data_IF_499486832690
#
_entry.id   IF_499486832690
#
_cell.length_a   1.000
_cell.length_b   1.000
_cell.length_c   1.000
_cell.angle_alpha   90.00
_cell.angle_beta   90.00
_cell.angle_gamma   90.00
#
_symmetry.space_group_name_H-M   'P 1'
#
loop_
_entity.id
_entity.type
_entity.pdbx_description
1 polymer ?
#
# COMPACT_ATOMS: atom_id res chain seq x y z
N UNK A 1 -2.75 -23.33 16.00
CA UNK A 1 -2.97 -22.82 14.71
C UNK A 1 -3.70 -21.02 15.99
N UNK A 2 -4.58 -21.01 16.54
CA UNK A 2 -5.27 -20.01 17.84
C UNK A 2 -4.42 -18.95 17.86
N UNK A 3 -3.08 -19.28 18.11
CA UNK A 3 -2.19 -18.49 18.95
C UNK A 3 -1.40 -17.76 17.76
N UNK A 4 -1.36 -18.02 16.58
CA UNK A 4 -0.52 -17.59 15.63
C UNK A 4 -1.54 -16.20 14.56
N UNK A 5 -3.38 -16.83 15.27
CA UNK A 5 -4.12 -15.57 14.54
C UNK A 5 -3.83 -14.48 15.45
N UNK A 6 -3.87 -14.68 17.07
CA UNK A 6 -3.82 -13.74 18.18
C UNK A 6 -2.45 -13.20 17.79
N UNK A 7 -1.53 -13.42 17.60
CA UNK A 7 -0.05 -13.01 17.52
C UNK A 7 0.02 -12.13 16.20
N UNK A 8 -0.80 -12.67 15.05
CA UNK A 8 -0.72 -11.64 13.94
C UNK A 8 -1.68 -10.58 13.78
N UNK A 9 -3.00 -10.28 14.83
CA UNK A 9 -3.36 -9.28 15.19
C UNK A 9 -2.63 -8.36 16.23
N UNK A 10 -1.95 -8.75 17.15
CA UNK A 10 -0.55 -7.88 17.89
C UNK A 10 -0.40 -7.23 17.19
N UNK A 11 0.72 -7.67 16.01
CA UNK A 11 1.38 -7.31 15.35
C UNK A 11 0.80 -6.05 14.62
N UNK A 12 -0.65 -6.20 13.88
CA UNK A 12 -1.27 -5.59 13.26
C UNK A 12 -1.48 -3.94 14.13
N UNK A 13 -2.45 -4.42 15.29
CA UNK A 13 -2.47 -3.36 15.87
C UNK A 13 -1.29 -2.69 16.66
N UNK A 14 0.21 -2.82 16.48
CA UNK A 14 1.29 -2.34 17.05
C UNK A 14 1.42 -1.85 15.48
N UNK A 15 1.77 -2.19 14.39
CA UNK A 15 2.06 -1.44 13.29
C UNK A 15 0.90 0.01 12.90
N UNK A 16 -0.53 -0.50 13.46
CA UNK A 16 -1.10 0.66 13.35
C UNK A 16 -1.11 1.79 14.43
N UNK A 17 -0.57 1.60 15.38
CA UNK A 17 -0.46 2.61 16.71
C UNK A 17 1.22 3.12 16.16
N UNK A 18 1.84 1.97 15.51
CA UNK A 18 3.22 3.02 14.73
C UNK A 18 2.91 4.05 13.78
N UNK A 19 2.02 3.71 13.09
CA UNK A 19 1.30 4.75 11.67
C UNK A 19 0.75 5.46 12.20
N UNK A 20 -0.21 5.43 13.48
CA UNK A 20 -0.72 6.67 13.90
C UNK A 20 0.15 7.38 14.64
N UNK A 21 0.81 7.36 15.30
CA UNK A 21 2.14 7.54 15.99
C UNK A 21 3.01 8.64 15.01
N UNK A 22 3.70 7.92 14.18
CA UNK A 22 4.30 8.66 13.18
C UNK A 22 3.19 9.50 12.67
N UNK A 23 1.85 9.71 12.03
CA UNK A 23 1.17 10.66 11.33
C UNK A 23 1.08 11.61 12.40
N UNK A 24 0.76 11.51 13.50
CA UNK A 24 1.02 12.21 14.23
C UNK A 24 2.25 13.28 14.63
N UNK A 25 3.05 12.37 14.86
CA UNK A 25 4.24 13.43 14.61
C UNK A 25 4.51 14.10 13.26
N UNK A 26 4.23 13.82 12.36
CA UNK A 26 4.29 14.41 10.65
C UNK A 26 3.66 15.76 10.56
N UNK A 27 1.94 15.74 11.80
CA UNK A 27 1.09 16.47 11.70
C UNK A 27 1.10 17.72 12.40
N UNK A 28 2.74 17.46 13.82
CA UNK A 28 2.35 18.43 14.61
C UNK A 28 4.25 18.73 15.16
N UNK A 29 4.98 18.15 14.44
CA UNK A 29 6.29 18.36 15.13
C UNK A 29 6.86 19.02 13.42
N UNK A 30 7.94 19.83 13.50
CA UNK A 30 8.85 20.85 12.75
C UNK A 30 7.74 21.37 11.70
N UNK A 31 6.41 21.74 11.64
CA UNK A 31 5.38 22.50 11.29
C UNK A 31 6.12 23.11 10.08
N UNK A 32 6.53 23.11 8.95
CA UNK A 32 6.82 25.03 8.60
C UNK A 32 6.92 25.03 6.71
N UNK A 33 6.30 26.41 6.72
CA UNK A 33 5.89 26.53 5.47
C UNK A 33 7.19 26.61 4.04
N UNK A 34 7.21 24.88 4.27
CA UNK A 34 8.17 24.21 2.52
C UNK A 34 7.70 23.98 1.30
N UNK A 35 6.49 23.98 1.57
CA UNK A 35 5.77 23.56 0.44
C UNK A 35 5.24 24.50 -0.87
N UNK A 36 5.10 24.38 -1.69
CA UNK A 36 4.31 25.14 -2.69
C UNK A 36 2.94 26.25 -2.02
N UNK A 37 2.88 27.35 -2.59
CA UNK A 37 2.00 28.18 -2.35
C UNK A 37 2.04 28.40 -0.63
N UNK A 38 3.46 28.62 0.05
CA UNK A 38 3.77 28.41 1.44
C UNK A 38 2.81 27.18 2.27
N UNK A 39 2.17 26.27 1.92
CA UNK A 39 1.71 25.09 2.11
C UNK A 39 2.54 24.69 3.17
N UNK A 40 2.08 24.07 4.39
CA UNK A 40 2.53 23.77 5.50
C UNK A 40 3.15 21.96 4.93
N UNK A 41 4.15 21.94 6.02
CA UNK A 41 4.58 20.35 5.74
C UNK A 41 5.62 19.95 7.33
N UNK A 42 4.89 19.15 7.83
CA UNK A 42 5.87 18.45 9.06
C UNK A 42 7.00 17.94 8.86
N UNK A 43 7.70 17.90 10.38
CA UNK A 43 8.90 16.89 10.33
C UNK A 43 10.01 18.05 8.53
N UNK A 44 9.53 18.96 8.71
CA UNK A 44 10.20 20.31 7.59
C UNK A 44 11.66 20.04 7.60
N UNK A 45 12.17 20.10 8.17
CA UNK A 45 13.99 20.38 8.36
C UNK A 45 14.63 18.68 7.59
N UNK A 46 13.84 17.54 7.94
CA UNK A 46 13.50 16.44 7.17
C UNK A 46 13.38 16.43 5.80
N UNK A 47 12.28 16.68 5.46
CA UNK A 47 11.97 16.68 4.40
C UNK A 47 12.76 17.63 3.54
N UNK A 48 12.92 18.81 3.74
CA UNK A 48 13.74 19.62 2.92
C UNK A 48 15.14 19.08 2.63
N UNK A 49 16.12 18.65 4.04
CA UNK A 49 16.65 17.56 3.70
C UNK A 49 16.96 16.96 2.53
N UNK A 50 15.90 15.49 2.68
CA UNK A 50 15.63 14.78 1.64
C UNK A 50 15.25 15.08 0.18
N UNK A 51 14.73 16.04 0.01
CA UNK A 51 14.28 17.02 -1.31
C UNK A 51 15.72 17.69 -1.88
N UNK A 52 16.14 18.23 -1.16
CA UNK A 52 17.27 19.27 -1.48
C UNK A 52 18.63 17.73 -1.98
N UNK A 53 18.45 16.78 -1.87
CA UNK A 53 19.40 15.42 -2.13
C UNK A 53 19.11 14.89 -3.31
N UNK A 54 17.47 14.71 -3.39
CA UNK A 54 17.35 13.73 -4.39
C UNK A 54 16.81 14.61 -5.76
N UNK A 55 16.33 15.87 -5.65
CA UNK A 55 15.23 16.48 -6.36
C UNK A 55 14.17 16.35 -7.12
N UNK A 56 13.96 16.91 -8.41
CA UNK A 56 12.51 16.49 -8.50
C UNK A 56 12.93 15.51 -10.23
N UNK A 57 12.20 14.27 -10.64
CA UNK A 57 12.67 13.63 -11.91
C UNK A 57 11.55 13.18 -12.31
N UNK A 58 11.28 13.88 -13.45
CA UNK A 58 10.01 13.51 -14.31
C UNK A 58 9.96 11.82 -14.94
N UNK A 59 10.93 11.03 -15.27
CA UNK A 59 11.07 10.10 -15.70
C UNK A 59 10.56 8.94 -14.37
N UNK A 60 11.07 8.97 -13.96
CA UNK A 60 11.02 8.25 -12.10
C UNK A 60 9.18 8.80 -11.97
N UNK A 61 8.99 10.03 -11.83
CA UNK A 61 7.54 10.25 -11.68
C UNK A 61 6.10 9.23 -13.10
N UNK A 62 6.76 9.74 -14.22
CA UNK A 62 6.01 8.29 -14.94
C UNK A 62 6.55 6.95 -15.24
N UNK A 63 7.48 6.28 -14.65
CA UNK A 63 7.73 5.29 -14.66
C UNK A 63 6.85 4.13 -13.46
N UNK A 64 6.86 5.14 -12.44
CA UNK A 64 6.11 4.90 -11.31
C UNK A 64 4.26 4.97 -11.55
N UNK A 65 3.77 5.58 -12.28
CA UNK A 65 2.58 6.17 -12.67
C UNK A 65 2.43 4.66 -13.71
N UNK A 66 3.00 4.56 -14.52
CA UNK A 66 2.98 2.61 -15.41
C UNK A 66 3.04 1.79 -14.24
N UNK A 67 3.75 1.64 -13.28
CA UNK A 67 3.78 0.62 -12.13
C UNK A 67 2.32 0.72 -11.58
N UNK A 68 1.73 1.78 -11.05
CA UNK A 68 0.82 2.46 -10.19
C UNK A 68 -0.81 1.04 -11.27
N UNK A 69 -0.23 1.53 -12.63
CA UNK A 69 -1.51 0.75 -13.64
C UNK A 69 -0.89 -0.87 -13.67
N UNK A 70 -0.02 -1.40 -13.35
CA UNK A 70 0.55 -2.31 -13.48
C UNK A 70 -0.22 -3.16 -11.97
N UNK A 71 -0.29 -2.31 -10.86
CA UNK A 71 -0.64 -2.78 -9.89
C UNK A 71 -2.34 -3.41 -9.71
N UNK A 72 -2.69 -1.80 -10.49
CA UNK A 72 -4.37 -2.33 -10.58
C UNK A 72 -5.09 -3.30 -11.48
N UNK A 73 -3.98 -3.34 -12.59
CA UNK A 73 -4.41 -4.31 -13.54
C UNK A 73 -3.80 -5.87 -12.79
N UNK A 74 -3.11 -5.95 -11.90
CA UNK A 74 -2.61 -7.09 -10.74
C UNK A 74 -4.10 -7.37 -9.99
N UNK A 75 -4.76 -6.36 -9.32
CA UNK A 75 -5.62 -6.56 -9.24
C UNK A 75 -7.00 -7.04 -9.57
N UNK A 76 -7.15 -6.26 -10.85
CA UNK A 76 -8.24 -6.64 -11.55
C UNK A 76 -8.14 -8.15 -12.27
N UNK A 77 -6.79 -8.95 -12.29
CA UNK A 77 -6.92 -9.97 -12.62
C UNK A 77 -7.43 -11.15 -11.65
N UNK A 78 -7.32 -10.50 -10.31
CA UNK A 78 -7.92 -11.52 -8.65
C UNK A 78 -9.02 -11.25 -8.80
N UNK A 79 -9.44 -10.07 -9.31
CA UNK A 79 -11.47 -9.80 -9.36
C UNK A 79 -12.18 -10.65 -10.26
N UNK A 80 -10.44 -10.52 -11.23
CA UNK A 80 -11.61 -11.11 -12.91
C UNK A 80 -11.45 -13.14 -11.85
N UNK A 81 -10.37 -13.34 -11.89
CA UNK A 81 -10.79 -14.81 -10.80
C UNK A 81 -11.48 -14.74 -10.00
N UNK A 82 -12.02 -14.32 -9.15
CA UNK A 82 -12.96 -14.17 -8.19
C UNK A 82 -14.43 -13.92 -9.16
N UNK A 83 -14.69 -13.62 -9.89
CA UNK A 83 -15.90 -13.26 -11.02
C UNK A 83 -16.21 -14.60 -11.51
N UNK A 84 -15.55 -15.28 -12.24
CA UNK A 84 -14.67 -16.39 -12.52
C UNK A 84 -15.28 -17.91 -11.79
N UNK A 85 -14.30 -17.59 -10.63
CA UNK A 85 -15.08 -18.68 -9.72
C UNK A 85 -16.27 -18.51 -9.46
N UNK A 86 -17.10 -17.16 -9.29
CA UNK A 86 -18.24 -17.19 -9.09
C UNK A 86 -19.82 -17.21 -9.71
N UNK A 87 -19.46 -17.07 -11.18
CA UNK A 87 -20.08 -17.61 -12.25
C UNK A 87 -19.84 -19.23 -12.35
N UNK A 88 -19.08 -19.62 -12.48
CA UNK A 88 -18.62 -21.24 -12.41
C UNK A 88 -19.48 -22.10 -10.88
N UNK A 89 -19.51 -21.41 -10.20
CA UNK A 89 -19.82 -21.86 -8.63
C UNK A 89 -21.29 -21.51 -8.67
N UNK A 90 -21.94 -20.91 -8.65
CA UNK A 90 -23.26 -19.96 -8.68
C UNK A 90 -23.59 -19.77 -7.67
N UNK A 91 -22.53 -19.31 -6.32
CA UNK A 91 -22.59 -18.92 -4.92
C UNK A 91 -21.57 -18.20 -4.78
N UNK A 92 -21.47 -17.25 -3.61
CA UNK A 92 -20.81 -16.32 -2.88
C UNK A 92 -19.71 -17.30 -2.52
N UNK A 93 -20.58 -17.85 -1.24
CA UNK A 93 -20.24 -18.98 -0.74
C UNK A 93 -19.33 -19.99 -0.51
N UNK A 94 -19.54 -20.63 -1.98
CA UNK A 94 -18.23 -21.17 -2.56
C UNK A 94 -17.20 -21.10 -3.60
N UNK A 95 -17.22 -19.47 -3.38
CA UNK A 95 -16.36 -18.34 -4.14
C UNK A 95 -15.03 -18.85 -2.85
N UNK A 96 -13.73 -19.05 -3.36
CA UNK A 96 -12.25 -18.99 -2.28
C UNK A 96 -12.50 -17.72 -1.52
N UNK A 97 -12.44 -18.19 0.17
CA UNK A 97 -12.47 -17.06 0.91
C UNK A 97 -10.95 -15.79 0.82
N UNK A 98 -10.11 -16.66 0.29
CA UNK A 98 -8.79 -16.03 0.05
C UNK A 98 -9.31 -14.73 -0.79
N UNK A 99 -9.92 -15.14 -2.01
CA UNK A 99 -10.64 -14.15 -2.83
C UNK A 99 -11.38 -13.23 -2.32
N UNK A 100 -12.23 -13.57 -1.34
CA UNK A 100 -13.38 -12.71 -1.23
C UNK A 100 -12.85 -12.12 -0.48
N UNK A 101 -12.05 -12.18 0.83
CA UNK A 101 -11.17 -11.23 1.38
C UNK A 101 -10.31 -10.58 1.15
N UNK A 102 -9.67 -10.86 -0.05
CA UNK A 102 -8.58 -10.02 -1.03
C UNK A 102 -9.60 -9.06 -1.75
N UNK A 103 -10.86 -8.62 -1.72
CA UNK A 103 -11.42 -8.03 -2.64
C UNK A 103 -12.14 -7.06 -1.53
N UNK A 104 -12.49 -7.47 -0.21
CA UNK A 104 -12.96 -6.74 0.81
C UNK A 104 -11.38 -5.91 1.28
N UNK A 105 -10.49 -6.23 1.08
CA UNK A 105 -9.01 -5.76 1.18
C UNK A 105 -8.79 -4.06 0.27
N UNK A 106 -8.76 -5.19 -0.59
CA UNK A 106 -8.84 -3.68 -1.60
C UNK A 106 -10.21 -2.58 -1.98
N UNK A 107 -11.19 -2.90 -1.52
CA UNK A 107 -12.34 -1.84 -0.99
C UNK A 107 -11.47 -1.21 0.49
N UNK A 108 -11.06 -1.72 1.55
CA UNK A 108 -10.89 -0.88 2.60
C UNK A 108 -9.46 -0.04 2.48
N UNK A 109 -8.52 -0.49 1.40
CA UNK A 109 -7.32 0.29 0.88
C UNK A 109 -7.87 1.26 -0.01
N UNK A 110 -9.28 1.19 -1.14
CA UNK A 110 -9.27 2.45 -1.34
C UNK A 110 -10.15 3.14 -0.54
N UNK A 111 -10.75 3.04 0.67
CA UNK A 111 -11.64 3.56 1.85
C UNK A 111 -10.69 4.63 2.51
N UNK A 112 -9.29 3.82 2.81
CA UNK A 112 -8.47 4.55 2.90
C UNK A 112 -7.77 5.55 2.54
N UNK A 113 -7.46 5.57 1.02
CA UNK A 113 -7.27 6.82 0.25
C UNK A 113 -7.76 7.78 0.02
N UNK A 114 -9.58 7.66 0.14
CA UNK A 114 -10.59 8.57 0.15
C UNK A 114 -10.64 9.77 1.21
N UNK A 115 -10.35 8.47 2.39
CA UNK A 115 -10.10 9.41 3.96
C UNK A 115 -8.79 10.75 3.65
N UNK A 116 -7.53 10.14 3.27
CA UNK A 116 -6.32 10.80 3.30
C UNK A 116 -6.65 11.88 2.26
N UNK A 117 -7.39 11.54 1.14
CA UNK A 117 -7.29 12.95 0.27
C UNK A 117 -8.35 13.62 0.67
N UNK A 118 -9.25 13.19 1.57
CA UNK A 118 -9.98 14.67 2.39
C UNK A 118 -9.25 15.47 3.50
N UNK A 119 -8.56 14.31 4.55
CA UNK A 119 -7.65 15.13 5.42
C UNK A 119 -6.14 14.92 5.18
N UNK A 120 -6.17 16.49 4.75
CA UNK A 120 -4.94 16.56 4.55
C UNK A 120 -3.93 17.17 5.36
N UNK A 121 -2.38 15.91 5.50
CA UNK A 121 -1.71 16.07 6.33
C UNK A 121 -0.59 16.77 5.99
N UNK A 122 -0.51 16.87 4.50
CA UNK A 122 1.00 17.44 3.74
C UNK A 122 0.33 17.54 2.04
N UNK A 123 0.97 18.81 1.69
CA UNK A 123 0.60 18.86 0.27
C UNK A 123 1.70 18.58 -0.53
N UNK A 124 1.64 18.19 -1.54
CA UNK A 124 3.22 17.73 -2.53
C UNK A 124 3.96 18.80 -2.65
N UNK A 125 5.23 18.33 -2.94
CA UNK A 125 6.65 19.01 -3.20
C UNK A 125 6.42 20.11 -4.33
N UNK A 126 5.51 19.42 -5.34
CA UNK A 126 5.37 20.60 -6.75
C UNK A 126 3.81 20.28 -6.93
N UNK A 127 3.64 21.35 -7.55
CA UNK A 127 2.29 21.48 -8.30
C UNK A 127 2.25 20.57 -10.04
N UNK A 128 1.54 19.83 -10.03
CA UNK A 128 1.39 18.60 -10.68
C UNK A 128 0.27 19.38 -11.59
N UNK A 129 -1.04 19.69 -11.22
CA UNK A 129 -2.17 20.29 -12.02
C UNK A 129 -2.31 21.32 -11.70
N UNK A 130 -3.58 21.73 -11.39
CA UNK A 130 -3.95 23.41 -11.69
C UNK A 130 -4.07 23.72 -10.02
N UNK A 131 -2.82 22.86 -8.87
CA UNK A 131 -3.52 23.49 -7.54
C UNK A 131 -2.60 22.38 -6.45
N UNK A 132 -2.98 22.73 -5.26
CA UNK A 132 -2.42 21.96 -4.27
C UNK A 132 -2.98 21.12 -3.83
N UNK A 133 -2.02 19.57 -4.66
CA UNK A 133 -2.50 18.24 -4.09
C UNK A 133 -2.41 17.58 -2.54
N UNK A 134 -3.16 16.45 -2.18
CA UNK A 134 -2.55 16.16 -1.10
C UNK A 134 -1.55 14.72 -1.28
N UNK A 135 -0.79 14.97 -0.02
CA UNK A 135 0.35 13.66 -0.25
C UNK A 135 0.93 12.84 0.67
N UNK A 136 -0.09 13.25 1.80
CA UNK A 136 0.84 12.39 2.81
C UNK A 136 -0.61 11.57 3.04
N UNK A 137 -0.69 10.25 3.09
CA UNK A 137 0.62 9.19 2.85
C UNK A 137 0.84 9.07 1.30
N UNK A 138 1.54 8.58 0.38
CA UNK A 138 1.93 8.51 -0.93
C UNK A 138 0.80 6.94 -1.27
N UNK A 139 0.12 7.86 -1.87
CA UNK A 139 -1.13 6.87 -2.70
C UNK A 139 -0.50 5.78 -3.57
N UNK A 140 0.20 6.03 -4.52
CA UNK A 140 1.25 4.69 -5.01
C UNK A 140 2.00 3.87 -4.52
N UNK A 141 2.90 4.37 -3.00
CA UNK A 141 3.37 3.53 -2.39
C UNK A 141 2.40 2.66 -1.33
N UNK A 142 1.17 3.05 -1.46
CA UNK A 142 0.41 2.07 -0.34
C UNK A 142 -0.07 1.05 -1.36
N UNK A 143 -0.41 1.66 -2.42
CA UNK A 143 -1.49 0.77 -3.76
C UNK A 143 -0.44 -0.12 -4.30
N UNK A 144 0.85 0.13 -4.69
CA UNK A 144 2.00 -1.11 -4.75
C UNK A 144 1.69 -2.12 -3.81
N UNK A 145 2.49 -1.67 -2.33
CA UNK A 145 2.93 -2.50 -1.33
C UNK A 145 1.16 -3.26 -0.81
N UNK A 146 0.28 -2.92 -0.82
CA UNK A 146 -0.81 -3.42 -0.62
C UNK A 146 -0.83 -4.53 -2.39
N UNK A 147 -1.43 -3.91 -2.91
CA UNK A 147 -1.52 -4.83 -4.11
C UNK A 147 -0.47 -6.04 -4.30
N UNK A 148 0.81 -5.72 -4.55
CA UNK A 148 1.90 -6.49 -4.74
C UNK A 148 2.24 -7.28 -3.66
N UNK A 149 2.48 -7.10 -2.31
CA UNK A 149 2.45 -7.65 -1.00
C UNK A 149 1.50 -9.14 -1.06
N UNK A 150 0.32 -8.64 -1.17
CA UNK A 150 -1.12 -10.03 -1.33
C UNK A 150 -1.23 -10.45 -2.44
N UNK A 151 -0.60 -10.23 -3.69
CA UNK A 151 -0.51 -10.64 -4.45
C UNK A 151 0.56 -11.78 -4.60
N UNK A 152 1.64 -11.89 -3.48
CA UNK A 152 3.11 -12.71 -3.58
C UNK A 152 1.85 -13.45 -2.39
N UNK A 153 0.81 -13.09 -1.12
CA UNK A 153 0.21 -14.43 -0.49
C UNK A 153 -0.57 -15.36 -1.63
N UNK A 154 -0.96 -14.67 -2.54
CA UNK A 154 -1.82 -15.16 -3.36
C UNK A 154 -1.55 -16.20 -4.15
N UNK A 155 0.07 -16.12 -4.65
CA UNK A 155 1.22 -16.95 -5.51
C UNK A 155 1.62 -18.28 -4.74
N UNK A 156 1.27 -18.07 -3.42
CA UNK A 156 1.65 -18.93 -2.65
C UNK A 156 0.59 -20.09 -2.19
N UNK A 157 -0.20 -19.43 -2.49
CA UNK A 157 -1.67 -20.40 -2.44
C UNK A 157 -2.06 -20.83 -3.61
N UNK A 158 -2.06 -20.62 -4.60
CA UNK A 158 -2.41 -20.98 -5.83
C UNK A 158 -1.11 -21.68 -6.65
N UNK A 159 0.13 -21.22 -6.79
CA UNK A 159 1.44 -21.94 -6.97
C UNK A 159 1.88 -23.16 -6.23
N UNK A 160 1.44 -23.64 -5.48
CA UNK A 160 1.55 -23.97 -3.99
C UNK A 160 2.59 -25.15 -5.12
N UNK A 161 3.58 -26.24 -4.48
CA UNK A 161 3.75 -26.69 -5.66
C UNK A 161 4.92 -26.53 -6.76
N UNK A 162 4.28 -25.60 -7.19
CA UNK A 162 5.23 -25.25 -8.39
C UNK A 162 6.54 -24.04 -7.99
N UNK A 163 7.81 -24.57 -7.26
CA UNK A 163 8.67 -23.88 -7.23
C UNK A 163 9.41 -22.89 -8.02
N UNK A 164 9.49 -23.75 -9.17
CA UNK A 164 10.18 -22.40 -10.01
C UNK A 164 8.98 -21.18 -10.51
N UNK A 165 8.24 -21.58 -10.57
CA UNK A 165 7.13 -20.53 -10.94
C UNK A 165 6.92 -19.08 -9.77
N UNK A 166 6.61 -19.61 -8.30
CA UNK A 166 7.16 -18.97 -6.96
C UNK A 166 7.96 -17.95 -7.16
N UNK A 167 9.05 -18.85 -7.31
CA UNK A 167 10.49 -17.87 -7.42
C UNK A 167 10.43 -16.71 -8.49
N UNK A 168 10.13 -16.78 -9.27
CA UNK A 168 9.62 -16.04 -10.55
C UNK A 168 8.78 -14.72 -10.01
N UNK A 169 7.53 -15.50 -9.57
CA UNK A 169 6.22 -14.34 -9.07
C UNK A 169 6.41 -13.50 -8.13
N UNK A 170 7.38 -14.39 -7.08
CA UNK A 170 7.98 -13.59 -6.56
C UNK A 170 9.06 -12.28 -6.43
N UNK A 171 10.02 -12.96 -7.01
CA UNK A 171 10.95 -11.89 -7.19
C UNK A 171 10.48 -10.71 -8.48
N UNK A 172 9.67 -10.96 -8.98
CA UNK A 172 9.07 -9.87 -10.45
C UNK A 172 8.28 -9.12 -9.30
N UNK A 173 7.54 -9.93 -8.60
CA UNK A 173 6.92 -9.14 -7.94
C UNK A 173 7.03 -8.23 -7.02
N UNK A 174 8.11 -8.53 -6.22
CA UNK A 174 9.01 -7.41 -5.21
C UNK A 174 9.80 -6.70 -5.46
N UNK A 175 10.24 -7.04 -6.90
CA UNK A 175 10.82 -5.75 -7.79
C UNK A 175 10.25 -4.71 -8.22
N UNK A 176 9.10 -5.28 -8.84
CA UNK A 176 7.54 -4.41 -9.26
C UNK A 176 7.61 -3.09 -7.76
N UNK A 177 7.54 -3.55 -6.36
CA UNK A 177 7.08 -3.04 -5.50
C UNK A 177 7.85 -2.16 -5.06
N UNK A 178 9.00 -2.78 -5.29
CA UNK A 178 10.46 -1.91 -4.43
C UNK A 178 11.18 -0.97 -5.87
N UNK A 179 10.67 -0.40 -7.11
CA UNK A 179 10.97 -0.06 -7.96
C UNK A 179 10.01 1.06 -7.88
N UNK A 180 8.27 1.05 -7.60
CA UNK A 180 7.22 1.93 -7.03
C UNK A 180 7.75 2.68 -6.33
N UNK A 181 7.73 2.01 -4.96
CA UNK A 181 8.26 3.00 -4.05
C UNK A 181 9.55 3.90 -3.81
N UNK A 182 10.74 3.05 -4.25
CA UNK A 182 11.83 3.89 -4.19
C UNK A 182 11.45 4.89 -5.68
N UNK A 183 11.33 4.58 -6.78
CA UNK A 183 11.21 5.44 -7.79
C UNK A 183 9.96 6.96 -7.49
N UNK A 184 8.95 6.26 -6.69
CA UNK A 184 8.45 7.97 -5.47
C UNK A 184 9.21 8.41 -5.33
N UNK A 185 9.86 7.83 -4.19
CA UNK A 185 10.90 8.69 -3.80
C UNK A 185 11.63 9.78 -4.54
N UNK A 186 12.68 9.02 -5.99
CA UNK A 186 13.40 9.74 -6.59
C UNK A 186 12.65 10.02 -7.45
N UNK A 187 11.21 10.40 -7.60
CA UNK A 187 10.47 11.34 -8.46
C UNK A 187 10.41 12.95 -8.12
N UNK A 188 10.56 12.69 -6.86
CA UNK A 188 10.10 14.37 -5.96
C UNK A 188 8.86 14.79 -5.63
N UNK A 189 7.83 14.35 -6.01
CA UNK A 189 6.56 14.61 -6.12
C UNK A 189 6.07 14.28 -4.90
N UNK A 190 6.99 13.48 -3.62
CA UNK A 190 6.28 12.95 -2.50
C UNK A 190 7.15 13.46 -1.51
N UNK A 191 7.02 14.03 -0.86
CA UNK A 191 7.92 14.20 0.69
C UNK A 191 8.35 12.55 1.20
N UNK A 192 9.62 12.36 1.58
CA UNK A 192 10.14 11.37 2.36
C UNK A 192 9.44 11.03 3.42
N UNK A 193 8.47 11.93 4.14
CA UNK A 193 7.23 11.63 5.24
C UNK A 193 6.28 10.67 4.75
N UNK A 194 6.33 11.05 3.06
CA UNK A 194 4.76 10.46 2.72
C UNK A 194 4.75 8.86 1.98
N UNK A 195 5.88 8.96 1.58
CA UNK A 195 6.47 7.59 1.46
C UNK A 195 7.20 6.57 2.60
N UNK A 196 7.51 7.01 4.00
CA UNK A 196 7.74 6.74 5.16
C UNK A 196 6.17 6.13 5.55
N UNK A 197 5.43 7.17 5.34
CA UNK A 197 3.54 6.89 6.40
C UNK A 197 3.36 5.92 5.12
N UNK A 198 3.44 5.88 4.13
CA UNK A 198 2.96 5.08 2.77
C UNK A 198 3.45 3.59 3.33
N UNK A 199 4.82 3.06 3.76
CA UNK A 199 5.15 1.93 4.28
C UNK A 199 4.57 1.29 5.00
N UNK A 200 4.47 2.21 6.14
CA UNK A 200 3.86 2.17 7.36
C UNK A 200 2.17 1.33 7.32
N UNK A 201 1.75 2.30 6.97
CA UNK A 201 0.55 2.06 6.91
C UNK A 201 0.38 0.94 6.25
N UNK A 202 0.89 0.71 4.86
CA UNK A 202 0.75 -0.24 3.87
C UNK A 202 1.19 -2.20 4.87
N UNK A 203 2.21 -1.65 5.40
CA UNK A 203 2.80 -2.65 6.59
C UNK A 203 1.75 -3.19 7.30
N UNK A 204 0.73 -1.94 8.40
CA UNK A 204 -0.34 -2.49 8.91
C UNK A 204 -1.28 -3.27 7.98
N UNK A 205 -1.72 -2.85 6.62
CA UNK A 205 -2.80 -3.13 6.73
C UNK A 205 -2.90 -4.51 5.62
N UNK A 206 -1.54 -4.86 5.24
CA UNK A 206 -1.17 -6.34 4.72
C UNK A 206 -1.24 -7.28 5.90
N UNK A 207 -0.62 -6.78 7.21
CA UNK A 207 -0.48 -7.86 8.04
C UNK A 207 -2.25 -7.99 8.50
N UNK A 208 -2.54 -7.19 8.78
CA UNK A 208 -4.78 -7.33 8.67
C UNK A 208 -5.00 -8.22 7.59
N UNK A 209 -4.94 -8.42 6.65
CA UNK A 209 -5.45 -8.78 5.76
C UNK A 209 -4.49 -10.46 5.96
N UNK A 210 -3.43 -10.66 6.08
CA UNK A 210 -2.75 -11.88 6.52
C UNK A 210 -3.69 -12.26 7.83
N UNK A 211 -4.06 -11.85 9.20
CA UNK A 211 -4.07 -11.62 9.87
C UNK A 211 -5.89 -12.65 9.49
N UNK A 212 -6.40 -11.54 9.40
CA UNK A 212 -7.98 -12.25 8.31
C UNK A 212 -7.83 -13.61 7.93
N UNK A 213 -7.21 -14.07 7.07
CA UNK A 213 -6.55 -14.86 6.54
C UNK A 213 -6.52 -16.18 7.29
N UNK A 214 -5.63 -16.28 8.07
CA UNK A 214 -5.07 -16.81 9.42
C UNK A 214 -6.28 -17.27 10.16
N UNK A 215 -7.25 -16.02 9.82
CA UNK A 215 -8.22 -16.27 11.09
C UNK A 215 -9.41 -17.53 10.24
N UNK A 216 -9.67 -17.12 9.54
CA UNK A 216 -10.62 -17.78 8.60
C UNK A 216 -10.36 -19.33 8.33
N UNK A 217 -9.11 -19.81 8.03
CA UNK A 217 -7.81 -20.70 7.61
C UNK A 217 -8.37 -21.61 8.94
N UNK A 218 -8.28 -20.87 9.84
CA UNK A 218 -8.35 -21.48 11.52
C UNK A 218 -9.95 -21.90 11.79
N UNK A 219 -10.63 -21.55 11.34
CA UNK A 219 -11.97 -21.50 11.38
C UNK A 219 -12.71 -22.97 10.51
N UNK A 220 -12.28 -22.87 9.50
CA UNK A 220 -12.43 -24.14 8.18
C UNK A 220 -11.98 -25.49 8.97
N UNK A 221 -10.91 -25.86 9.81
CA UNK A 221 -10.73 -26.60 10.54
C UNK A 221 -11.02 -27.44 11.38
N UNK A 222 -11.89 -26.68 11.92
CA UNK A 222 -12.86 -26.91 13.40
C UNK A 222 -14.05 -27.61 12.83
#
# INVERSE_FOLDING_TARGET
MEHKSKRNFRITGALGLLFAAFTAIVATVDVSPIGPEQSSVGLAALNRFAAGLLGVNPLWYDITEWLGAVAVLSALGFAALGLCQLIRRRSLLKVDPRILLLGAFYIAVALVYLFFERVIINYRPVILDAGLEASYPSSHTVIAICIFGTAIMQFHHYLRGKTVWLVIMDSVTALLMAVTVIGRLLSGVHWFTDIAGGVLLSSALIMLYASAVSYVECRKKV
#
